data_IF_344857736215
#
_entry.id   IF_344857736215
#
_cell.length_a   1.000
_cell.length_b   1.000
_cell.length_c   1.000
_cell.angle_alpha   90.00
_cell.angle_beta   90.00
_cell.angle_gamma   90.00
#
_symmetry.space_group_name_H-M   'P 1'
#
loop_
_entity.id
_entity.type
_entity.pdbx_description
1 polymer ?
#
# COMPACT_ATOMS: atom_id res chain seq x y z
N UNK A 1 -28.67 13.76 0.98
CA UNK A 1 -28.00 14.48 -0.74
C UNK A 1 -27.67 13.36 -1.43
N UNK A 2 -27.35 14.35 -2.82
CA UNK A 2 -27.23 13.53 -4.11
C UNK A 2 -26.14 12.46 -3.75
N UNK A 3 -26.19 11.29 -4.14
CA UNK A 3 -25.13 9.92 -4.19
C UNK A 3 -24.23 10.22 -5.10
N UNK A 4 -24.09 11.02 -5.70
CA UNK A 4 -23.46 11.55 -7.16
C UNK A 4 -22.56 12.75 -6.62
N UNK A 5 -23.03 13.52 -5.92
CA UNK A 5 -22.19 14.29 -5.32
C UNK A 5 -21.43 13.93 -3.99
N UNK A 6 -21.82 12.82 -3.22
CA UNK A 6 -21.39 12.80 -2.54
C UNK A 6 -19.97 11.51 -2.68
N UNK A 7 -20.12 10.75 -3.76
CA UNK A 7 -19.58 9.86 -5.05
C UNK A 7 -18.27 10.75 -5.16
N UNK A 8 -18.29 12.08 -5.50
CA UNK A 8 -17.69 13.25 -6.38
C UNK A 8 -16.52 13.37 -5.39
N UNK A 9 -17.34 14.19 -3.64
CA UNK A 9 -16.65 14.36 -2.15
C UNK A 9 -15.18 13.46 -1.97
N UNK A 10 -16.17 11.60 -1.60
CA UNK A 10 -15.12 11.46 -1.19
C UNK A 10 -14.44 10.92 -1.72
N UNK A 11 -14.29 10.97 -3.55
CA UNK A 11 -13.30 10.46 -4.29
C UNK A 11 -11.89 11.58 -4.64
N UNK A 12 -12.42 12.72 -4.18
CA UNK A 12 -12.07 13.77 -4.16
C UNK A 12 -10.83 13.86 -2.91
N UNK A 13 -11.19 13.72 -1.77
CA UNK A 13 -10.87 13.53 -0.13
C UNK A 13 -9.61 12.52 -0.58
N UNK A 14 -10.03 11.42 -1.08
CA UNK A 14 -9.46 10.26 -1.91
C UNK A 14 -7.90 10.68 -2.34
N UNK A 15 -8.43 11.28 -3.07
CA UNK A 15 -7.31 11.81 -4.16
C UNK A 15 -5.99 12.60 -3.65
N UNK A 16 -6.72 13.53 -2.68
CA UNK A 16 -6.11 14.35 -2.03
C UNK A 16 -5.38 13.99 -1.16
N UNK A 17 -5.59 12.41 -0.26
CA UNK A 17 -4.79 11.59 0.79
C UNK A 17 -4.06 11.05 0.18
N UNK A 18 -4.24 10.64 -0.70
CA UNK A 18 -3.49 9.96 -2.24
C UNK A 18 -1.92 11.03 -2.23
N UNK A 19 -1.88 12.07 -2.05
CA UNK A 19 -1.21 12.89 -2.86
C UNK A 19 0.71 13.04 -1.78
N UNK A 20 0.02 12.54 -0.46
CA UNK A 20 1.05 12.54 0.04
C UNK A 20 1.36 11.56 1.04
N UNK A 21 2.47 10.50 0.67
CA UNK A 21 2.14 9.26 0.86
C UNK A 21 3.76 9.37 2.43
N UNK A 22 2.78 9.20 3.75
CA UNK A 22 4.78 9.13 4.74
C UNK A 22 5.29 8.06 4.60
N UNK A 23 6.09 8.00 5.34
CA UNK A 23 7.36 7.37 5.69
C UNK A 23 7.21 6.85 6.86
N UNK A 24 7.68 5.32 7.09
CA UNK A 24 8.02 4.72 8.70
C UNK A 24 6.52 4.72 9.37
N UNK A 25 6.33 5.15 10.78
CA UNK A 25 5.46 4.42 11.20
C UNK A 25 3.79 5.08 11.13
N UNK A 26 3.78 6.10 10.87
CA UNK A 26 2.47 6.73 9.77
C UNK A 26 2.11 6.18 8.21
N UNK A 27 2.68 5.31 8.19
CA UNK A 27 2.31 4.53 6.62
C UNK A 27 1.26 3.84 7.28
N UNK A 28 0.96 2.91 7.94
CA UNK A 28 0.16 2.05 9.00
C UNK A 28 -1.35 2.80 8.90
N UNK A 29 -1.25 3.92 9.38
CA UNK A 29 -2.69 4.81 9.38
C UNK A 29 -2.64 5.32 8.84
N UNK A 30 -1.77 5.68 7.83
CA UNK A 30 -2.26 6.36 6.01
C UNK A 30 -2.96 5.02 5.42
N UNK A 31 -2.64 4.07 5.37
CA UNK A 31 -3.40 2.53 5.07
C UNK A 31 -4.64 2.66 5.29
N UNK A 32 -5.01 2.69 6.60
CA UNK A 32 -5.83 2.36 7.48
C UNK A 32 -7.15 3.15 6.94
N UNK A 33 -6.68 4.98 6.65
CA UNK A 33 -7.63 5.82 6.08
C UNK A 33 -7.80 5.89 4.74
N UNK A 34 -6.67 5.04 3.65
CA UNK A 34 -7.18 4.57 2.43
C UNK A 34 -7.84 3.66 2.50
N UNK A 35 -8.44 2.70 3.34
CA UNK A 35 -9.16 1.77 3.00
C UNK A 35 -10.54 1.93 3.76
N UNK A 36 -10.51 2.84 4.40
CA UNK A 36 -12.23 3.58 5.37
C UNK A 36 -12.64 4.13 4.22
N UNK A 37 -11.89 5.02 3.91
CA UNK A 37 -12.25 5.68 2.27
C UNK A 37 -12.99 4.97 0.99
N UNK A 38 -11.98 3.88 0.95
CA UNK A 38 -12.10 3.10 -0.32
C UNK A 38 -13.50 2.63 0.32
N UNK A 39 -14.07 1.90 1.49
CA UNK A 39 -15.19 1.16 1.71
C UNK A 39 -16.29 2.26 1.79
N UNK A 40 -16.23 3.38 1.79
CA UNK A 40 -17.33 4.31 2.14
C UNK A 40 -17.74 4.78 0.64
N UNK A 41 -16.70 5.31 -0.30
CA UNK A 41 -16.51 5.26 -1.48
C UNK A 41 -17.11 3.67 -2.49
N UNK A 42 -17.00 2.79 -1.48
CA UNK A 42 -17.94 1.76 -2.50
C UNK A 42 -19.03 1.42 -1.85
N UNK A 43 -19.37 1.68 -0.88
CA UNK A 43 -20.91 1.65 -0.54
C UNK A 43 -21.83 2.95 -1.16
N UNK A 44 -21.41 3.50 -1.47
CA UNK A 44 -21.92 4.28 -2.57
C UNK A 44 -22.14 4.29 -3.64
N UNK A 45 -21.05 3.95 -4.21
CA UNK A 45 -21.01 3.33 -5.76
C UNK A 45 -22.59 2.04 -5.79
N UNK A 46 -22.26 1.55 -5.15
CA UNK A 46 -23.35 0.38 -5.01
C UNK A 46 -24.69 0.65 -4.78
N UNK A 47 -25.01 1.95 -3.80
CA UNK A 47 -26.00 2.38 -4.14
C UNK A 47 -26.63 3.04 -5.35
N UNK A 48 -25.87 3.58 -5.81
CA UNK A 48 -25.64 4.48 -7.24
C UNK A 48 -26.17 3.59 -8.12
N UNK A 49 -25.56 2.14 -8.45
CA UNK A 49 -25.88 0.80 -9.30
C UNK A 49 -27.39 0.10 -8.75
N UNK A 50 -27.67 0.42 -7.57
CA UNK A 50 -28.87 0.06 -7.20
C UNK A 50 -29.85 1.17 -7.88
N UNK A 51 -29.70 2.06 -8.09
CA UNK A 51 -30.76 3.12 -8.27
C UNK A 51 -30.68 3.50 -9.62
N UNK A 52 -30.29 2.80 -10.07
CA UNK A 52 -29.89 2.30 -12.10
C UNK A 52 -29.15 3.74 -12.72
N UNK A 53 -27.91 4.06 -12.04
CA UNK A 53 -27.15 5.35 -12.17
C UNK A 53 -26.63 4.86 -13.77
N UNK A 54 -27.07 5.74 -14.63
CA UNK A 54 -25.88 5.80 -16.04
C UNK A 54 -25.31 6.91 -16.03
N UNK A 55 -23.90 6.84 -16.63
CA UNK A 55 -23.14 7.46 -16.81
C UNK A 55 -24.06 8.76 -18.04
N UNK A 56 -23.50 9.84 -18.27
CA UNK A 56 -23.67 10.60 -18.90
C UNK A 56 -22.74 11.83 -19.37
N UNK A 57 -22.01 11.30 -20.58
CA UNK A 57 -20.47 11.84 -20.97
C UNK A 57 -20.92 13.49 -21.13
N UNK A 58 -21.95 13.84 -21.47
CA UNK A 58 -22.58 15.50 -21.24
C UNK A 58 -22.18 16.13 -19.96
N UNK A 59 -22.27 15.58 -18.90
CA UNK A 59 -22.19 16.07 -17.48
C UNK A 59 -21.02 16.03 -17.03
N UNK A 60 -20.84 17.48 -16.89
CA UNK A 60 -19.45 17.32 -16.35
C UNK A 60 -19.23 17.00 -14.55
N UNK A 61 -19.67 17.20 -14.35
CA UNK A 61 -19.87 15.73 -12.87
C UNK A 61 -19.05 14.18 -12.95
N UNK A 62 -19.73 14.01 -14.25
CA UNK A 62 -19.68 12.68 -14.13
C UNK A 62 -18.28 12.04 -14.91
N UNK A 63 -18.02 13.08 -16.06
CA UNK A 63 -16.60 13.18 -16.73
C UNK A 63 -15.16 13.38 -15.22
N UNK A 64 -15.90 14.15 -14.21
CA UNK A 64 -14.87 14.87 -13.29
C UNK A 64 -14.32 13.08 -12.42
N UNK A 65 -15.79 12.36 -12.61
CA UNK A 65 -15.67 11.30 -11.44
C UNK A 65 -14.89 10.62 -12.33
N UNK A 66 -14.47 10.08 -13.76
CA UNK A 66 -13.79 9.65 -14.45
C UNK A 66 -12.22 9.70 -14.55
N UNK A 67 -11.74 10.91 -14.52
CA UNK A 67 -10.73 11.71 -14.05
C UNK A 67 -10.18 11.24 -12.57
N UNK A 68 -11.11 11.47 -11.81
CA UNK A 68 -10.84 11.13 -10.04
C UNK A 68 -10.04 9.68 -10.28
N UNK A 69 -11.34 8.61 -10.66
CA UNK A 69 -11.30 7.41 -10.40
C UNK A 69 -9.91 6.69 -11.54
N UNK A 70 -9.47 7.50 -12.47
CA UNK A 70 -8.53 7.49 -12.72
C UNK A 70 -7.21 7.79 -11.89
N UNK A 71 -6.87 9.37 -11.53
CA UNK A 71 -5.91 9.24 -10.71
C UNK A 71 -5.60 8.69 -9.45
N UNK A 72 -6.86 8.31 -8.87
CA UNK A 72 -7.10 7.33 -7.80
C UNK A 72 -6.25 5.85 -7.74
N UNK A 73 -6.54 5.23 -9.04
CA UNK A 73 -5.91 4.00 -9.38
C UNK A 73 -4.50 4.28 -9.64
N UNK A 74 -4.10 5.14 -10.34
CA UNK A 74 -2.68 5.50 -10.78
C UNK A 74 -1.28 5.81 -9.36
N UNK A 75 -2.35 6.65 -8.61
CA UNK A 75 -1.79 6.21 -6.95
C UNK A 75 -1.73 5.39 -5.90
N UNK A 76 -2.94 4.43 -5.89
CA UNK A 76 -2.86 3.57 -5.52
C UNK A 76 -1.70 2.42 -6.47
N UNK A 77 -2.06 2.36 -7.27
CA UNK A 77 -0.62 1.69 -8.03
C UNK A 77 0.74 1.76 -7.00
N UNK A 78 1.25 3.34 -7.01
CA UNK A 78 2.36 4.00 -6.53
C UNK A 78 2.06 3.78 -4.82
N UNK A 79 0.97 4.00 -4.32
CA UNK A 79 1.35 3.40 -2.87
C UNK A 79 1.76 1.57 -2.74
N UNK A 80 1.39 1.15 -3.82
CA UNK A 80 1.40 -0.05 -3.87
C UNK A 80 2.45 -0.97 -3.89
N UNK A 81 3.64 0.14 -4.40
CA UNK A 81 5.21 -0.43 -4.68
C UNK A 81 5.98 0.36 -3.73
N UNK A 82 5.75 1.29 -3.11
CA UNK A 82 5.79 1.47 -1.96
C UNK A 82 6.11 0.30 -1.11
N UNK A 83 5.01 0.23 -0.44
CA UNK A 83 4.44 -0.46 0.84
C UNK A 83 4.98 -2.03 0.56
N UNK A 84 5.71 -2.33 -0.76
CA UNK A 84 5.93 -3.56 -1.42
C UNK A 84 7.34 -3.85 -0.98
N UNK A 85 8.26 -2.15 -1.54
CA UNK A 85 9.79 -2.00 -1.32
C UNK A 85 10.11 -2.01 0.48
N UNK A 86 8.79 -1.35 1.11
CA UNK A 86 9.32 -1.73 2.60
C UNK A 86 9.65 -2.49 3.31
N UNK A 87 8.45 -4.01 2.75
CA UNK A 87 8.28 -5.03 2.92
C UNK A 87 9.77 -5.90 2.91
N UNK A 88 10.37 -5.86 1.63
CA UNK A 88 11.49 -5.99 0.96
C UNK A 88 12.60 -5.47 1.58
N UNK A 89 12.86 -4.12 2.07
CA UNK A 89 13.92 -3.52 2.81
C UNK A 89 13.89 -4.35 4.48
N UNK A 90 12.38 -4.25 5.11
CA UNK A 90 12.59 -4.74 6.25
C UNK A 90 13.15 -6.47 6.23
N UNK A 91 12.94 -7.34 5.12
CA UNK A 91 13.54 -8.43 5.20
C UNK A 91 14.61 -8.30 5.16
N UNK A 92 15.26 -7.41 4.48
CA UNK A 92 16.70 -6.70 4.17
C UNK A 92 17.75 -6.94 5.15
N UNK A 93 16.74 -5.84 6.26
CA UNK A 93 17.28 -5.26 7.21
C UNK A 93 17.95 -6.91 8.56
N UNK A 94 16.18 -7.44 8.64
CA UNK A 94 16.34 -8.79 9.43
C UNK A 94 17.68 -9.39 8.71
N UNK A 95 17.62 -10.03 7.77
CA UNK A 95 18.73 -10.82 6.88
C UNK A 95 20.25 -10.11 7.85
N UNK A 96 20.71 -9.45 7.57
CA UNK A 96 21.52 -7.75 7.63
C UNK A 96 22.32 -8.44 9.27
N UNK A 97 21.57 -7.96 10.40
CA UNK A 97 21.10 -8.29 12.01
C UNK A 97 21.36 -9.34 12.02
N UNK A 98 20.79 -10.07 11.55
CA UNK A 98 21.43 -11.90 11.85
C UNK A 98 22.55 -12.17 11.51
N UNK A 99 23.55 -11.77 10.72
CA UNK A 99 24.66 -12.34 9.84
C UNK A 99 25.70 -10.99 10.64
N UNK A 100 25.48 -10.34 11.21
CA UNK A 100 26.29 -9.59 11.88
C UNK A 100 26.34 -10.17 13.41
N UNK A 101 24.90 -10.23 13.78
CA UNK A 101 24.72 -11.04 15.21
C UNK A 101 25.77 -12.28 15.19
N UNK A 102 25.59 -13.30 14.28
CA UNK A 102 26.56 -14.67 13.88
C UNK A 102 27.60 -14.70 12.98
N UNK A 103 29.04 -14.17 12.97
CA UNK A 103 30.01 -13.33 12.15
C UNK A 103 30.70 -14.77 12.06
N UNK A 104 30.33 -16.02 12.82
CA UNK A 104 31.12 -17.22 13.02
C UNK A 104 30.01 -18.56 12.03
N UNK A 105 29.38 -17.98 12.46
CA UNK A 105 28.20 -19.16 12.06
C UNK A 105 28.61 -20.32 10.74
N UNK A 106 29.52 -19.61 10.29
CA UNK A 106 30.05 -20.48 9.18
C UNK A 106 31.15 -21.63 9.63
N UNK A 107 31.81 -20.69 10.83
CA UNK A 107 33.23 -21.41 11.45
C UNK A 107 32.83 -22.79 12.22
N UNK A 108 32.01 -22.25 13.10
CA UNK A 108 31.08 -23.90 13.77
C UNK A 108 30.90 -24.79 13.26
N UNK A 109 31.21 -25.40 12.16
CA UNK A 109 30.36 -26.34 11.04
C UNK A 109 32.04 -27.40 11.02
N UNK A 110 33.29 -26.65 11.04
CA UNK A 110 34.44 -27.55 11.03
C UNK A 110 34.82 -28.08 12.10
N UNK A 111 34.49 -29.85 12.14
CA UNK A 111 34.63 -30.46 12.97
C UNK A 111 36.54 -30.05 13.39
N UNK A 112 36.00 -29.88 14.76
CA UNK A 112 37.69 -29.73 15.67
C UNK A 112 38.03 -31.40 15.19
N UNK A 113 38.52 -31.89 14.20
CA UNK A 113 39.89 -33.08 14.46
C UNK A 113 41.06 -32.58 14.75
N UNK A 114 41.79 -32.60 15.72
CA UNK A 114 42.48 -31.94 16.39
C UNK A 114 43.51 -33.24 15.67
N UNK A 115 44.71 -33.49 14.77
CA UNK A 115 45.22 -34.45 14.07
C UNK A 115 46.75 -34.42 15.13
N UNK A 116 46.92 -35.20 16.26
CA UNK A 116 47.57 -35.24 17.19
C UNK A 116 48.15 -36.94 16.94
N UNK A 117 49.15 -37.00 15.67
CA UNK A 117 49.82 -38.06 15.37
C UNK A 117 51.56 -37.71 15.94
N UNK A 118 51.80 -37.76 16.85
CA UNK A 118 53.16 -38.36 17.53
C UNK A 118 53.81 -39.18 16.96
N UNK A 119 54.69 -39.53 16.37
CA UNK A 119 56.26 -40.43 15.88
C UNK A 119 56.55 -40.73 17.62
#
# INVERSE_FOLDING_TARGET
>A
MDNTQQLLQISAKLLKHLTNIPKGEERSEFIDEINDMLDERGTIVEKLRQEGFQMDPTNKLHTTLVELDSGIRARLDDTMKLVKQDMKDLQQSKKHEKQYMNPYASVQVMDGMYYDKKK
#
